data_IF_961380242351
#
_entry.id   IF_961380242351
#
_cell.length_a   1.000
_cell.length_b   1.000
_cell.length_c   1.000
_cell.angle_alpha   90.00
_cell.angle_beta   90.00
_cell.angle_gamma   90.00
#
_symmetry.space_group_name_H-M   'P 1'
#
loop_
_entity.id
_entity.type
_entity.pdbx_description
1 polymer ?
#
# COMPACT_ATOMS: atom_id res chain seq x y z
N UNK A 1 9.95 29.00 -9.39
CA UNK A 1 10.04 27.62 -8.40
C UNK A 1 8.99 27.46 -8.86
N UNK A 2 9.45 25.86 -9.13
CA UNK A 2 8.12 24.98 -9.62
C UNK A 2 7.40 24.97 -7.93
N UNK A 3 6.86 24.74 -7.68
CA UNK A 3 5.97 23.68 -6.75
C UNK A 3 6.50 22.81 -6.96
N UNK A 4 7.13 22.03 -6.12
CA UNK A 4 6.94 20.28 -5.86
C UNK A 4 5.86 19.67 -6.38
N UNK A 5 5.82 18.88 -7.15
CA UNK A 5 4.76 18.26 -7.64
C UNK A 5 4.11 17.20 -6.52
N UNK A 6 2.50 17.40 -5.78
CA UNK A 6 2.35 16.34 -5.03
C UNK A 6 2.32 15.07 -5.78
N UNK A 7 3.48 14.10 -4.95
CA UNK A 7 3.54 13.32 -5.70
C UNK A 7 2.01 12.18 -4.83
N UNK A 8 1.17 12.11 -5.79
CA UNK A 8 -0.24 11.65 -5.47
C UNK A 8 -0.04 10.02 -5.14
N UNK A 9 0.76 9.48 -5.93
CA UNK A 9 0.94 8.14 -5.27
C UNK A 9 1.08 7.76 -3.50
N UNK A 10 2.23 8.32 -3.19
CA UNK A 10 2.19 8.77 -1.84
C UNK A 10 1.02 8.64 -0.87
N UNK A 11 0.33 9.73 -1.08
CA UNK A 11 -0.44 10.43 -0.52
C UNK A 11 -1.91 9.13 -0.47
N UNK A 12 -2.30 8.76 -1.61
CA UNK A 12 -3.51 7.70 -1.49
C UNK A 12 -2.87 6.70 -0.91
N UNK A 13 -1.52 5.87 -0.81
CA UNK A 13 -0.85 4.90 -0.16
C UNK A 13 -1.58 5.02 1.71
N UNK A 14 -1.34 6.52 1.78
CA UNK A 14 -1.85 6.85 3.37
C UNK A 14 -2.58 6.80 3.96
N UNK A 15 -3.94 7.40 2.80
CA UNK A 15 -5.39 7.51 2.83
C UNK A 15 -5.69 5.97 3.01
N UNK A 16 -5.13 4.91 1.90
CA UNK A 16 -6.02 3.26 2.22
C UNK A 16 -4.71 2.91 3.74
N UNK A 17 -4.03 3.29 4.13
CA UNK A 17 -3.42 2.83 5.48
C UNK A 17 -4.12 3.02 6.63
N UNK A 18 -4.69 4.80 6.26
CA UNK A 18 -5.38 4.80 7.55
C UNK A 18 -7.12 3.98 7.45
N UNK A 19 -7.73 4.21 6.00
CA UNK A 19 -8.65 3.42 6.08
C UNK A 19 -8.82 1.89 6.19
N UNK A 20 -7.73 1.48 6.39
CA UNK A 20 -7.77 -0.28 6.88
C UNK A 20 -7.68 -0.05 8.23
N UNK A 21 -7.21 0.83 8.97
CA UNK A 21 -7.67 0.86 10.61
C UNK A 21 -8.84 1.55 10.82
N UNK A 22 -9.60 1.76 10.28
CA UNK A 22 -10.55 2.80 10.68
C UNK A 22 -11.87 1.46 10.34
N UNK A 23 -11.59 0.88 8.93
CA UNK A 23 -11.96 -0.54 9.08
C UNK A 23 -12.21 -1.73 9.98
N UNK A 24 -10.94 -1.34 10.57
CA UNK A 24 -10.41 -2.39 11.94
C UNK A 24 -9.83 -3.67 11.71
N UNK A 25 -9.27 -3.42 10.62
CA UNK A 25 -8.01 -4.73 10.00
C UNK A 25 -6.92 -5.14 11.13
N UNK A 26 -6.68 -3.79 11.70
CA UNK A 26 -5.90 -4.29 12.80
C UNK A 26 -4.17 -4.62 12.60
N UNK A 27 -3.69 -4.78 10.93
CA UNK A 27 -2.57 -4.61 11.08
C UNK A 27 -1.46 -4.03 12.17
N UNK A 28 -0.83 -4.70 12.77
CA UNK A 28 0.47 -4.03 13.07
C UNK A 28 1.93 -3.90 12.00
N UNK A 29 2.14 -3.28 11.93
CA UNK A 29 2.87 -2.63 10.75
C UNK A 29 4.68 -2.96 10.97
N UNK A 30 5.03 -2.79 12.13
CA UNK A 30 6.28 -2.59 13.00
C UNK A 30 6.53 -4.13 13.44
N UNK A 31 5.97 -5.10 13.80
CA UNK A 31 6.28 -6.72 14.12
C UNK A 31 5.21 -7.68 13.31
N UNK A 32 5.42 -8.91 13.20
CA UNK A 32 4.87 -9.77 12.34
C UNK A 32 4.01 -10.89 13.37
N UNK A 33 2.71 -11.08 12.85
CA UNK A 33 1.63 -11.07 13.93
C UNK A 33 1.60 -12.84 15.02
N UNK A 34 2.25 -13.55 13.37
CA UNK A 34 2.94 -15.09 13.77
C UNK A 34 3.76 -15.56 14.73
N UNK A 35 4.86 -14.66 14.94
CA UNK A 35 5.91 -14.83 15.69
C UNK A 35 6.68 -13.25 16.21
N UNK A 36 5.95 -12.50 16.49
CA UNK A 36 6.11 -11.18 16.93
C UNK A 36 7.07 -10.25 17.20
N UNK A 37 8.13 -10.33 15.70
CA UNK A 37 9.35 -10.22 14.93
C UNK A 37 9.52 -8.56 14.91
N UNK A 38 10.23 -7.46 14.83
CA UNK A 38 10.44 -6.78 14.47
C UNK A 38 10.88 -6.83 12.89
N UNK A 39 9.84 -6.30 12.08
CA UNK A 39 10.00 -6.11 10.66
C UNK A 39 11.24 -5.39 10.64
N UNK A 40 12.24 -6.15 9.52
CA UNK A 40 13.53 -5.53 9.16
C UNK A 40 13.44 -5.22 7.67
N UNK A 41 14.42 -4.48 7.11
CA UNK A 41 14.08 -3.30 6.13
C UNK A 41 14.48 -4.43 4.80
N UNK A 42 15.62 -5.35 4.90
CA UNK A 42 16.11 -6.01 3.86
C UNK A 42 15.54 -8.03 3.86
N UNK A 43 14.71 -7.97 4.70
CA UNK A 43 14.10 -9.33 4.83
C UNK A 43 12.36 -9.12 3.95
N UNK A 44 12.59 -10.18 3.29
CA UNK A 44 10.79 -10.39 2.96
C UNK A 44 9.41 -11.25 3.64
N UNK A 45 8.76 -10.83 4.16
CA UNK A 45 7.73 -10.94 4.68
C UNK A 45 6.24 -11.61 3.73
N UNK A 46 5.45 -12.80 4.15
CA UNK A 46 3.78 -12.73 3.61
C UNK A 46 3.16 -11.75 4.09
N UNK A 47 2.35 -11.65 3.40
CA UNK A 47 1.08 -10.59 3.99
C UNK A 47 0.17 -12.00 3.63
N UNK A 48 -1.27 -11.82 4.85
CA UNK A 48 -2.45 -12.41 4.28
C UNK A 48 -3.15 -11.16 5.13
N UNK A 49 -4.69 -11.22 4.76
CA UNK A 49 -5.38 -9.86 4.93
C UNK A 49 -5.91 -10.28 5.86
N UNK A 50 -6.32 -11.66 6.28
CA UNK A 50 -6.20 -11.97 8.13
C UNK A 50 -5.35 -11.67 8.92
N UNK A 51 -4.85 -12.26 8.87
CA UNK A 51 -3.51 -12.39 10.03
C UNK A 51 -2.80 -11.38 9.94
N UNK A 52 -2.48 -10.29 8.76
CA UNK A 52 -1.56 -9.40 8.97
C UNK A 52 0.23 -9.56 8.04
N UNK A 53 1.02 -9.53 8.74
CA UNK A 53 2.19 -9.38 8.10
C UNK A 53 2.77 -10.82 8.90
N UNK A 54 3.52 -11.88 7.86
CA UNK A 54 4.14 -13.13 8.51
C UNK A 54 5.44 -13.06 8.32
N UNK A 55 5.91 -13.37 8.85
CA UNK A 55 7.91 -14.19 8.68
C UNK A 55 8.05 -15.03 7.97
N UNK A 56 6.86 -16.21 7.90
CA UNK A 56 6.88 -17.16 6.97
C UNK A 56 6.33 -17.03 5.81
N UNK A 57 7.50 -17.21 4.66
CA UNK A 57 6.21 -17.22 2.66
C UNK A 57 5.09 -17.64 2.66
N UNK A 58 4.34 -18.03 3.61
CA UNK A 58 2.86 -18.72 3.69
C UNK A 58 1.93 -17.51 3.85
N UNK A 59 1.74 -16.47 3.38
CA UNK A 59 1.25 -15.31 2.61
C UNK A 59 1.11 -15.46 1.69
N UNK A 60 -0.08 -14.88 0.86
CA UNK A 60 -0.55 -15.02 -0.43
C UNK A 60 0.54 -14.38 -0.75
N UNK A 61 0.97 -12.99 -0.20
CA UNK A 61 1.41 -11.86 -0.95
C UNK A 61 3.41 -11.85 -0.23
N UNK A 62 4.38 -11.68 -1.53
CA UNK A 62 5.55 -11.72 -0.92
C UNK A 62 5.98 -9.91 -0.69
N UNK A 63 6.32 -9.63 0.39
CA UNK A 63 7.09 -7.82 0.22
C UNK A 63 7.64 -7.60 1.12
N UNK A 64 9.00 -6.69 0.72
CA UNK A 64 10.01 -6.28 1.36
C UNK A 64 9.91 -5.72 2.69
N UNK A 65 10.61 -5.92 4.13
CA UNK A 65 10.17 -5.02 5.14
C UNK A 65 10.64 -3.79 4.28
N UNK A 66 11.28 -2.97 3.77
CA UNK A 66 11.70 -1.60 3.04
C UNK A 66 10.63 -1.02 2.47
N UNK A 67 9.39 -1.64 2.48
CA UNK A 67 8.23 -1.22 1.78
C UNK A 67 7.44 -1.22 2.51
N UNK A 68 7.18 -1.98 3.42
CA UNK A 68 6.33 -2.09 5.05
C UNK A 68 7.03 -0.79 5.78
N UNK A 69 7.96 -0.87 6.14
CA UNK A 69 8.25 0.39 6.87
C UNK A 69 8.26 1.73 6.05
N UNK A 70 7.99 1.72 4.95
CA UNK A 70 7.95 3.35 3.99
C UNK A 70 6.46 3.11 4.63
N UNK A 71 5.44 2.02 4.08
CA UNK A 71 4.32 2.91 4.47
C UNK A 71 3.95 3.05 5.97
N UNK A 72 3.84 2.11 7.09
CA UNK A 72 4.05 2.74 8.15
C UNK A 72 4.62 4.07 9.15
N UNK A 73 5.83 4.50 8.22
CA UNK A 73 6.42 5.94 8.67
C UNK A 73 6.32 6.73 8.06
N UNK A 74 5.28 6.47 6.45
CA UNK A 74 4.68 7.06 6.02
C UNK A 74 6.08 7.85 4.92
N UNK A 75 6.76 6.98 4.47
CA UNK A 75 8.39 7.28 3.83
C UNK A 75 7.99 7.39 2.22
N UNK A 76 9.05 8.29 1.24
CA UNK A 76 9.20 8.07 0.10
C UNK A 76 9.35 6.07 -0.07
N UNK A 77 8.81 6.18 -1.42
CA UNK A 77 9.66 4.71 -1.78
C UNK A 77 10.29 4.87 -3.13
N UNK A 78 11.83 4.15 -2.67
CA UNK A 78 12.83 4.77 -3.46
C UNK A 78 12.53 4.68 -4.98
N UNK A 79 12.03 2.74 -5.47
CA UNK A 79 11.77 2.61 -6.88
C UNK A 79 10.60 2.65 -7.00
N UNK A 80 10.49 2.73 -8.96
CA UNK A 80 9.01 2.33 -8.83
C UNK A 80 8.63 0.80 -8.70
N UNK A 81 9.74 -0.18 -8.73
CA UNK A 81 9.16 -1.43 -8.15
C UNK A 81 8.15 -0.96 -6.93
N UNK A 82 8.92 -0.63 -5.96
CA UNK A 82 8.41 -0.92 -4.21
C UNK A 82 7.22 0.19 -4.80
N UNK A 83 7.30 1.58 -5.07
CA UNK A 83 6.02 2.28 -5.59
C UNK A 83 5.13 1.39 -6.02
N UNK A 84 5.22 0.32 -6.96
CA UNK A 84 4.12 -0.51 -7.46
C UNK A 84 3.92 -1.74 -6.57
N UNK A 85 4.50 -2.37 -5.65
CA UNK A 85 4.30 -2.97 -4.65
C UNK A 85 3.62 -2.60 -3.45
N UNK A 86 3.78 -1.00 -2.57
CA UNK A 86 2.90 -0.75 -2.18
C UNK A 86 2.19 -0.38 -2.44
N UNK A 87 1.67 -0.24 -3.61
CA UNK A 87 -0.20 -0.35 -4.27
C UNK A 87 -0.58 -1.28 -4.27
N UNK A 88 -0.13 -2.56 -4.68
CA UNK A 88 -0.97 -3.86 -4.76
C UNK A 88 -0.89 -4.24 -3.13
N UNK A 89 -0.01 -4.03 -2.44
CA UNK A 89 -0.71 -4.83 -1.09
C UNK A 89 -1.78 -3.54 -0.71
N UNK A 90 -1.79 -2.36 -0.47
CA UNK A 90 -2.86 -1.35 0.09
C UNK A 90 -4.30 -2.51 -0.57
N UNK A 91 -4.22 -2.66 -2.41
CA UNK A 91 -5.53 -3.47 -2.54
C UNK A 91 -5.76 -4.86 -2.23
N UNK A 92 -4.73 -5.39 -2.36
CA UNK A 92 -4.89 -6.68 -1.71
C UNK A 92 -5.39 -6.84 -0.21
N UNK A 93 -4.86 -5.81 0.57
CA UNK A 93 -5.36 -5.64 1.93
C UNK A 93 -6.98 -5.34 2.35
N UNK A 94 -7.49 -4.12 1.63
CA UNK A 94 -8.36 -3.59 0.94
C UNK A 94 -9.49 -4.30 0.54
N UNK A 95 -9.05 -4.87 -0.87
CA UNK A 95 -10.04 -6.09 -0.70
C UNK A 95 -11.36 -7.04 -0.24
N UNK A 96 -10.75 -7.70 0.72
CA UNK A 96 -11.81 -7.95 1.30
C UNK A 96 -13.06 -6.90 1.89
N UNK A 97 -12.82 -5.85 2.48
CA UNK A 97 -13.67 -4.79 3.05
C UNK A 97 -14.46 -4.08 2.30
N UNK A 98 -13.81 -3.74 1.04
CA UNK A 98 -14.30 -2.68 0.09
C UNK A 98 -15.04 -3.30 -1.16
N UNK A 99 -14.97 -4.79 -1.21
CA UNK A 99 -15.02 -5.93 -2.67
C UNK A 99 -14.02 -5.45 -3.61
N UNK A 100 -14.63 -6.51 -4.53
CA UNK A 100 -13.26 -6.24 -5.79
C UNK A 100 -14.00 -5.40 -7.28
N UNK A 101 -15.25 -4.26 -6.74
CA UNK A 101 -15.91 -3.85 -7.71
C UNK A 101 -14.74 -2.75 -8.00
N UNK A 102 -14.59 -2.22 -9.68
CA UNK A 102 -13.73 -1.22 -10.14
C UNK A 102 -14.14 -0.06 -9.42
N UNK A 103 -13.29 0.34 -8.80
CA UNK A 103 -13.20 1.75 -8.55
C UNK A 103 -13.46 2.68 -9.47
N UNK A 104 -14.83 3.03 -9.81
CA UNK A 104 -15.04 4.11 -11.05
C UNK A 104 -14.20 5.57 -11.20
N UNK A 105 -13.75 5.73 -9.85
CA UNK A 105 -12.91 6.99 -10.18
C UNK A 105 -11.95 6.93 -11.64
N UNK A 106 -10.95 5.54 -11.71
CA UNK A 106 -10.72 5.39 -12.76
C UNK A 106 -11.40 6.37 -14.41
N UNK A 107 -12.75 5.80 -14.21
CA UNK A 107 -13.05 6.17 -15.86
C UNK A 107 -13.26 7.98 -15.87
N UNK A 108 -13.45 8.58 -14.22
CA UNK A 108 -13.30 9.97 -14.66
C UNK A 108 -12.33 10.54 -14.60
N UNK A 109 -10.78 9.83 -14.90
CA UNK A 109 -9.83 10.32 -15.26
C UNK A 109 -9.20 9.97 -16.65
N UNK A 110 -10.25 9.08 -17.13
CA UNK A 110 -10.11 8.59 -18.56
C UNK A 110 -11.10 9.76 -19.57
N UNK A 111 -11.98 10.41 -18.70
CA UNK A 111 -12.89 11.19 -19.69
C UNK A 111 -12.71 12.97 -19.35
N UNK A 112 -11.27 12.89 -18.90
CA UNK A 112 -10.87 14.60 -19.06
C UNK A 112 -9.44 14.68 -20.22
N UNK A 113 -10.01 14.51 -21.67
CA UNK A 113 -9.05 14.90 -22.41
C UNK A 113 -8.22 16.04 -21.88
N UNK A 114 -6.82 16.27 -22.24
CA UNK A 114 -6.13 17.63 -22.14
C UNK A 114 -7.16 18.79 -23.16
N UNK A 115 -7.18 19.62 -22.67
CA UNK A 115 -7.26 20.94 -23.59
C UNK A 115 -6.79 21.06 -24.31
N UNK A 116 -7.46 20.51 -25.98
CA UNK A 116 -6.99 21.29 -26.65
C UNK A 116 -6.22 22.51 -26.99
N UNK A 117 -5.18 23.05 -27.19
CA UNK A 117 -4.35 23.78 -27.65
C UNK A 117 -4.49 24.16 -29.24
N UNK A 118 -5.25 25.53 -29.00
CA UNK A 118 -5.17 26.22 -30.24
C UNK A 118 -4.40 27.19 -30.55
#
# INVERSE_FOLDING_TARGET
MAQPGVEFGGVIRHFERALLDELGVGIDWQVTADSGEAIQRDQRYGLDAEMGILRDSTGKFMVFGRVLQAIAAHLPLETAADRRCARDVMHYLLRPHVGAAVFHSRALWQSNPAPNGD
#
